data_IF_858281620119
#
_entry.id   IF_858281620119
#
_cell.length_a   1.000
_cell.length_b   1.000
_cell.length_c   1.000
_cell.angle_alpha   90.00
_cell.angle_beta   90.00
_cell.angle_gamma   90.00
#
_symmetry.space_group_name_H-M   'P 1'
#
loop_
_entity.id
_entity.type
_entity.pdbx_description
1 polymer ?
#
# COMPACT_ATOMS: atom_id res chain seq x y z
N UNK A 1 -15.89 14.11 -27.62
CA UNK A 1 -17.12 13.28 -27.85
C UNK A 1 -18.36 14.04 -28.26
N UNK A 2 -18.90 15.39 -28.07
CA UNK A 2 -20.12 16.07 -28.71
C UNK A 2 -19.22 16.33 -30.56
N UNK A 3 -18.22 16.74 -30.27
CA UNK A 3 -17.67 17.18 -31.22
C UNK A 3 -17.13 15.76 -32.23
N UNK A 4 -17.30 15.07 -31.90
CA UNK A 4 -17.06 13.86 -32.51
C UNK A 4 -18.42 12.96 -32.87
N UNK A 5 -19.59 13.57 -32.69
CA UNK A 5 -20.27 12.90 -33.34
C UNK A 5 -21.12 13.91 -34.42
N UNK A 6 -20.37 15.06 -34.26
CA UNK A 6 -20.78 16.21 -35.20
C UNK A 6 -19.92 15.80 -36.79
N UNK A 7 -18.77 15.11 -36.62
CA UNK A 7 -17.91 14.81 -37.51
C UNK A 7 -18.36 13.24 -38.17
N UNK A 8 -18.63 12.18 -36.93
CA UNK A 8 -19.23 11.05 -37.61
C UNK A 8 -20.12 11.27 -38.03
N UNK A 9 -21.45 12.19 -37.77
CA UNK A 9 -22.64 12.61 -38.49
C UNK A 9 -22.45 12.87 -39.83
N UNK A 10 -21.10 14.22 -40.10
CA UNK A 10 -21.01 14.65 -41.40
C UNK A 10 -20.69 13.18 -42.26
N UNK A 11 -19.59 12.63 -42.18
CA UNK A 11 -19.37 11.48 -42.68
C UNK A 11 -20.79 10.58 -42.65
N UNK A 12 -21.27 10.81 -42.33
CA UNK A 12 -22.94 9.82 -42.97
C UNK A 12 -23.59 10.59 -43.68
N UNK A 13 -23.72 12.09 -43.56
CA UNK A 13 -24.51 13.03 -44.68
C UNK A 13 -23.79 13.24 -45.95
N UNK A 14 -22.55 12.81 -45.54
CA UNK A 14 -21.57 12.32 -47.24
C UNK A 14 -21.26 11.31 -47.35
N UNK A 15 -21.61 10.29 -46.80
CA UNK A 15 -21.68 8.55 -47.58
C UNK A 15 -21.82 8.60 -48.74
N UNK A 16 -21.48 8.39 -49.66
CA UNK A 16 -21.21 7.29 -51.23
C UNK A 16 -21.50 6.22 -50.66
N UNK A 17 -21.79 5.52 -52.02
CA UNK A 17 -21.88 3.92 -52.11
C UNK A 17 -20.48 2.82 -51.04
N UNK A 18 -19.93 3.56 -51.46
CA UNK A 18 -18.80 2.86 -50.41
C UNK A 18 -19.07 3.10 -48.98
N UNK A 19 -19.63 2.14 -48.43
CA UNK A 19 -20.11 1.96 -47.06
C UNK A 19 -19.01 2.21 -46.53
N UNK A 20 -17.94 0.90 -46.80
CA UNK A 20 -16.71 0.86 -46.09
C UNK A 20 -15.51 2.28 -45.62
N UNK A 21 -15.15 3.01 -46.74
CA UNK A 21 -14.83 4.17 -46.68
C UNK A 21 -15.39 4.98 -45.54
N UNK A 22 -16.60 5.24 -45.31
CA UNK A 22 -17.44 5.76 -44.46
C UNK A 22 -16.99 5.76 -42.84
N UNK A 23 -17.32 4.14 -42.80
CA UNK A 23 -16.82 3.25 -41.10
C UNK A 23 -15.53 3.46 -40.91
N UNK A 24 -14.23 3.40 -42.15
CA UNK A 24 -13.22 3.48 -41.30
C UNK A 24 -12.51 5.02 -41.05
N UNK A 25 -13.57 6.00 -41.47
CA UNK A 25 -13.58 7.31 -40.87
C UNK A 25 -13.58 7.79 -39.63
N UNK A 26 -15.45 7.18 -39.74
CA UNK A 26 -15.45 7.18 -38.52
C UNK A 26 -14.71 6.22 -37.04
N UNK A 27 -13.89 4.98 -37.61
CA UNK A 27 -13.34 4.70 -36.53
C UNK A 27 -12.41 5.71 -36.24
N UNK A 28 -11.37 5.82 -37.68
CA UNK A 28 -10.80 6.82 -37.28
C UNK A 28 -10.95 8.28 -36.51
N UNK A 29 -12.05 8.70 -35.90
CA UNK A 29 -12.42 9.99 -35.61
C UNK A 29 -12.47 9.57 -34.39
N UNK A 30 -13.29 8.05 -33.96
CA UNK A 30 -13.46 7.58 -32.70
C UNK A 30 -11.72 7.26 -32.20
N UNK A 31 -10.97 6.77 -32.88
CA UNK A 31 -9.46 5.99 -32.79
C UNK A 31 -8.81 7.65 -32.28
N UNK A 32 -8.75 8.90 -33.08
CA UNK A 32 -8.26 9.84 -32.27
C UNK A 32 -8.54 10.45 -31.05
N UNK A 33 -9.45 10.13 -30.79
CA UNK A 33 -10.15 10.45 -29.38
C UNK A 33 -9.46 9.74 -28.15
N UNK A 34 -9.51 8.21 -28.56
CA UNK A 34 -9.18 7.69 -27.59
C UNK A 34 -7.50 7.55 -27.31
N UNK A 35 -6.88 7.96 -27.99
CA UNK A 35 -5.46 8.23 -27.71
C UNK A 35 -5.32 9.86 -26.36
N UNK A 36 -6.32 10.71 -26.78
CA UNK A 36 -6.38 11.53 -24.95
C UNK A 36 -6.68 10.91 -24.02
N UNK A 37 -7.13 9.61 -24.12
CA UNK A 37 -7.43 9.14 -22.45
C UNK A 37 -6.97 7.68 -22.51
N UNK A 38 -5.54 7.92 -21.56
CA UNK A 38 -5.26 7.23 -20.74
C UNK A 38 -4.92 5.48 -20.93
N UNK A 39 -5.11 5.13 -22.14
CA UNK A 39 -4.75 4.00 -22.30
C UNK A 39 -3.49 3.44 -22.81
N UNK A 40 -2.56 2.95 -21.63
CA UNK A 40 -1.19 2.58 -22.06
C UNK A 40 -1.44 2.02 -23.48
N UNK A 41 -1.03 2.62 -24.86
CA UNK A 41 -0.81 2.43 -25.79
C UNK A 41 0.12 1.05 -25.91
N UNK A 42 0.41 0.04 -26.99
CA UNK A 42 1.38 -0.85 -27.13
C UNK A 42 2.69 -0.32 -27.35
N UNK A 43 3.48 -0.53 -26.32
CA UNK A 43 4.94 0.09 -26.34
C UNK A 43 6.07 -0.90 -26.88
N UNK A 44 7.02 -0.50 -27.46
CA UNK A 44 7.82 -1.12 -27.86
C UNK A 44 8.91 -2.10 -26.49
N UNK A 45 9.41 -3.29 -27.09
CA UNK A 45 9.76 -3.56 -25.85
C UNK A 45 11.36 -3.21 -25.78
N UNK A 46 12.03 -2.34 -26.53
CA UNK A 46 13.21 -1.30 -26.14
C UNK A 46 13.08 -0.48 -25.71
N UNK A 47 11.95 0.25 -25.57
CA UNK A 47 12.00 1.95 -24.68
C UNK A 47 11.50 1.34 -23.87
N UNK A 48 11.53 0.27 -23.30
CA UNK A 48 11.26 -0.40 -21.70
C UNK A 48 12.17 -0.83 -21.57
N UNK A 49 12.98 -1.54 -22.01
CA UNK A 49 14.74 -1.42 -21.76
C UNK A 49 15.56 -0.59 -21.81
N UNK A 50 15.21 0.44 -22.54
CA UNK A 50 16.34 1.56 -22.60
C UNK A 50 15.75 2.13 -20.99
N UNK A 51 14.98 2.43 -20.70
CA UNK A 51 14.00 2.96 -19.37
C UNK A 51 14.38 2.46 -18.00
N UNK A 52 14.90 0.81 -18.35
CA UNK A 52 15.11 -0.56 -16.69
C UNK A 52 16.84 0.28 -17.05
N UNK A 53 17.28 0.48 -18.11
CA UNK A 53 18.98 0.49 -17.99
C UNK A 53 19.28 2.16 -16.81
N UNK A 54 18.64 3.33 -17.20
CA UNK A 54 18.66 4.17 -17.53
C UNK A 54 18.50 4.27 -15.70
N UNK A 55 17.55 3.89 -14.93
CA UNK A 55 17.11 3.98 -13.13
C UNK A 55 18.15 3.43 -12.86
N UNK A 56 19.23 4.43 -12.44
CA UNK A 56 20.41 4.61 -11.18
C UNK A 56 19.30 5.58 -10.48
N UNK A 57 19.08 5.45 -9.56
CA UNK A 57 18.73 6.72 -8.09
C UNK A 57 19.10 7.94 -8.14
N UNK A 58 18.78 8.95 -8.17
CA UNK A 58 19.72 9.99 -7.83
C UNK A 58 19.29 10.11 -5.80
N UNK A 59 20.33 10.53 -5.63
CA UNK A 59 20.72 11.17 -4.23
C UNK A 59 19.27 12.23 -4.02
N UNK A 60 19.07 12.19 -2.77
CA UNK A 60 17.54 13.38 -2.15
C UNK A 60 17.98 14.48 -2.17
N UNK A 61 17.04 15.48 -3.35
CA UNK A 61 17.56 17.13 -3.45
C UNK A 61 16.14 17.89 -2.28
N UNK A 62 16.86 18.51 -1.56
CA UNK A 62 16.09 19.19 -0.17
C UNK A 62 15.27 20.01 -1.07
N UNK A 63 13.65 19.85 -0.36
CA UNK A 63 12.43 20.58 -0.88
C UNK A 63 11.79 20.18 -2.28
N UNK A 64 11.60 19.30 -2.34
CA UNK A 64 11.03 18.12 -2.86
C UNK A 64 10.53 17.12 -2.51
N UNK A 65 8.94 16.16 -2.54
CA UNK A 65 8.28 15.11 -1.70
C UNK A 65 9.36 14.20 -1.97
N UNK A 66 9.50 13.75 -0.72
CA UNK A 66 10.31 12.42 -1.20
C UNK A 66 10.05 11.51 -1.84
N UNK A 67 11.01 11.20 -3.28
CA UNK A 67 10.93 9.93 -4.02
C UNK A 67 10.51 8.60 -3.43
N UNK A 68 9.52 7.99 -3.57
CA UNK A 68 9.30 6.83 -3.05
C UNK A 68 10.31 5.65 -3.13
N UNK A 69 10.81 4.93 -2.75
CA UNK A 69 11.66 3.49 -2.61
C UNK A 69 11.28 2.75 -3.78
N UNK A 70 12.14 2.69 -4.29
CA UNK A 70 11.86 1.46 -5.72
C UNK A 70 11.77 0.15 -5.26
N UNK A 71 12.00 -0.32 -3.84
CA UNK A 71 11.60 -1.71 -3.33
C UNK A 71 12.14 -1.28 -1.90
N UNK A 72 11.58 -2.15 -1.17
CA UNK A 72 12.06 -2.45 0.52
C UNK A 72 12.29 -3.60 0.98
N UNK A 73 12.91 -3.98 2.00
CA UNK A 73 13.20 -5.16 2.45
C UNK A 73 12.56 -5.41 3.60
N UNK A 74 12.26 -6.64 4.12
CA UNK A 74 11.56 -6.97 5.14
C UNK A 74 12.77 -6.68 6.39
N UNK A 75 13.60 -7.21 6.08
CA UNK A 75 14.85 -7.24 7.53
C UNK A 75 14.98 -9.12 7.89
N UNK A 76 14.12 -9.72 7.18
CA UNK A 76 13.85 -10.96 7.49
C UNK A 76 15.45 -11.59 5.99
N UNK A 77 16.48 -11.52 6.42
CA UNK A 77 17.57 -12.37 5.60
C UNK A 77 17.02 -13.27 4.83
N UNK A 78 16.52 -14.42 4.83
CA UNK A 78 16.11 -15.44 4.39
C UNK A 78 14.80 -14.63 3.30
N UNK A 79 14.20 -13.91 3.65
CA UNK A 79 13.03 -13.61 2.96
C UNK A 79 13.13 -12.81 1.64
N UNK A 80 14.28 -11.86 2.06
CA UNK A 80 14.69 -10.69 1.29
C UNK A 80 15.75 -11.15 0.07
N UNK A 81 16.34 -12.49 0.51
CA UNK A 81 16.95 -13.35 -0.20
C UNK A 81 16.25 -13.98 -1.75
N UNK A 82 15.22 -14.45 -0.88
CA UNK A 82 14.40 -14.86 -1.99
C UNK A 82 13.30 -14.44 -2.73
N UNK A 83 12.66 -13.27 -2.04
CA UNK A 83 11.86 -12.30 -2.61
C UNK A 83 13.04 -10.81 -3.83
N UNK A 84 14.13 -10.87 -3.15
CA UNK A 84 15.14 -9.42 -3.86
C UNK A 84 14.15 -8.55 -3.05
N UNK A 85 13.39 -8.65 -1.75
CA UNK A 85 12.57 -7.51 -1.60
C UNK A 85 11.46 -6.81 -2.07
N UNK A 86 10.66 -6.37 -1.49
CA UNK A 86 9.14 -5.67 -1.72
C UNK A 86 9.11 -4.51 -2.66
N UNK A 87 9.04 -4.91 -4.31
CA UNK A 87 8.76 -3.76 -5.38
C UNK A 87 7.81 -3.10 -5.37
N UNK A 88 7.57 -1.94 -5.78
CA UNK A 88 6.91 -1.32 -6.28
C UNK A 88 6.05 -1.67 -7.09
N UNK A 89 4.38 -1.74 -7.06
CA UNK A 89 3.60 -2.19 -8.08
C UNK A 89 3.34 -3.84 -7.63
N UNK A 90 4.09 -5.00 -6.42
CA UNK A 90 3.56 -5.68 -6.98
C UNK A 90 2.73 -6.45 -5.49
N UNK A 91 2.07 -7.01 -5.56
CA UNK A 91 0.96 -7.60 -4.30
C UNK A 91 1.49 -8.79 -4.02
N UNK A 92 2.04 -8.83 -2.84
CA UNK A 92 1.91 -9.75 -1.81
C UNK A 92 0.88 -10.04 -1.38
N UNK A 93 0.63 -11.74 -0.96
CA UNK A 93 -0.51 -11.93 -0.15
C UNK A 93 0.38 -12.94 0.96
N UNK A 94 0.19 -12.79 2.30
CA UNK A 94 0.45 -13.28 2.98
C UNK A 94 -0.94 -14.48 4.06
N UNK A 95 -0.58 -15.85 3.47
CA UNK A 95 -1.60 -17.17 3.61
C UNK A 95 -1.08 -17.73 4.66
N UNK A 96 -2.36 -18.22 5.79
CA UNK A 96 -1.82 -19.09 6.87
C UNK A 96 -3.60 -19.28 7.72
N UNK A 97 -3.59 -20.02 8.62
CA UNK A 97 -4.69 -20.37 9.60
C UNK A 97 -4.71 -19.20 10.70
N UNK A 98 -5.90 -18.96 11.12
CA UNK A 98 -6.02 -18.89 12.61
C UNK A 98 -4.86 -18.43 13.08
N UNK A 99 -4.29 -17.66 14.03
CA UNK A 99 -3.15 -18.19 15.13
C UNK A 99 -1.50 -17.94 14.72
N UNK A 100 -1.50 -18.52 13.30
CA UNK A 100 0.03 -18.80 12.84
C UNK A 100 0.94 -17.19 12.70
N UNK A 101 0.06 -16.19 13.79
CA UNK A 101 1.16 -15.09 13.77
C UNK A 101 1.16 -14.30 12.32
N UNK A 102 0.29 -14.40 11.50
CA UNK A 102 0.57 -13.18 10.27
C UNK A 102 0.54 -11.83 10.10
N UNK A 103 -0.42 -11.57 11.24
CA UNK A 103 -0.28 -10.08 11.82
C UNK A 103 0.68 -9.76 12.41
N UNK A 104 1.79 -10.52 13.61
CA UNK A 104 2.81 -10.43 13.97
C UNK A 104 3.60 -9.97 12.60
N UNK A 105 3.51 -11.12 11.86
CA UNK A 105 5.03 -10.71 10.73
C UNK A 105 4.31 -10.07 9.94
N UNK A 106 3.62 -9.25 9.35
CA UNK A 106 2.86 -8.04 8.99
C UNK A 106 3.38 -6.28 9.86
N UNK A 107 3.22 -6.73 11.23
CA UNK A 107 3.48 -5.86 11.98
C UNK A 107 5.20 -5.93 12.18
N UNK A 108 5.96 -7.02 12.26
CA UNK A 108 7.52 -6.93 12.19
C UNK A 108 8.11 -6.56 10.68
N UNK A 109 7.52 -6.41 9.97
CA UNK A 109 8.18 -5.80 8.78
C UNK A 109 7.53 -4.27 8.32
N UNK A 110 6.52 -4.37 9.17
CA UNK A 110 5.48 -2.54 9.33
C UNK A 110 6.69 -1.99 10.02
N UNK A 111 7.87 -2.76 10.94
CA UNK A 111 8.21 -1.71 12.17
C UNK A 111 9.84 -1.86 11.29
N UNK A 112 10.24 -2.58 10.82
CA UNK A 112 11.89 -3.07 10.11
C UNK A 112 11.49 -2.08 9.13
N UNK A 113 10.67 -1.92 8.18
CA UNK A 113 10.84 -0.83 7.17
C UNK A 113 10.65 0.51 7.23
N UNK A 114 9.79 1.01 8.67
CA UNK A 114 9.89 2.27 9.12
C UNK A 114 10.85 2.64 9.70
N UNK A 115 11.80 1.52 10.20
CA UNK A 115 12.19 2.49 11.51
C UNK A 115 13.77 2.30 10.68
N UNK A 116 14.39 1.21 10.00
CA UNK A 116 15.80 1.30 9.88
C UNK A 116 15.51 1.34 8.45
N UNK A 117 14.78 1.48 7.86
CA UNK A 117 15.09 2.23 6.28
C UNK A 117 14.11 3.48 6.13
N UNK A 118 13.69 3.85 7.23
CA UNK A 118 12.91 5.36 7.00
C UNK A 118 11.69 5.28 6.40
N UNK A 119 11.43 4.18 6.07
CA UNK A 119 10.08 4.38 4.97
C UNK A 119 8.92 4.87 5.25
N UNK A 120 8.09 5.40 4.32
CA UNK A 120 6.90 5.74 4.99
C UNK A 120 5.75 4.20 4.77
N UNK A 121 5.38 3.85 5.41
CA UNK A 121 4.20 2.79 6.05
C UNK A 121 2.61 3.21 5.97
N UNK A 122 1.80 2.54 5.16
CA UNK A 122 0.20 2.81 5.99
C UNK A 122 -0.01 1.10 5.97
N UNK A 123 -0.80 1.36 7.39
CA UNK A 123 -1.43 0.42 7.74
C UNK A 123 -2.85 0.20 8.01
N UNK A 124 -3.67 -0.52 7.56
CA UNK A 124 -5.36 -0.84 7.30
C UNK A 124 -5.39 -1.74 7.93
N UNK A 125 -5.95 -2.01 9.03
CA UNK A 125 -6.67 -2.75 10.35
C UNK A 125 -7.87 -3.06 10.61
N UNK A 126 -8.70 -3.65 9.90
CA UNK A 126 -10.41 -4.21 9.82
C UNK A 126 -10.48 -5.04 11.23
N UNK A 127 -9.49 -5.95 11.76
CA UNK A 127 -9.65 -6.95 12.74
C UNK A 127 -9.46 -6.56 14.01
N UNK A 128 -8.26 -5.77 14.11
CA UNK A 128 -7.70 -4.83 14.97
C UNK A 128 -7.59 -3.42 16.02
N UNK A 129 -7.66 -2.97 16.92
CA UNK A 129 -8.38 -1.60 17.07
C UNK A 129 -6.37 -1.32 16.56
N UNK A 130 -6.12 -0.03 16.62
CA UNK A 130 -4.88 0.74 16.62
C UNK A 130 -3.51 0.42 18.41
N UNK A 131 -4.34 0.47 19.05
CA UNK A 131 -3.71 0.53 20.52
C UNK A 131 -3.41 -0.88 20.39
N UNK A 132 -4.13 -2.03 20.11
CA UNK A 132 -3.56 -3.31 20.24
C UNK A 132 -2.73 -3.65 19.34
N UNK A 133 -2.21 -2.78 18.06
CA UNK A 133 -1.02 -3.09 16.79
C UNK A 133 0.04 -2.48 17.79
N UNK A 134 -0.41 -1.12 18.05
CA UNK A 134 1.03 -0.55 18.88
C UNK A 134 1.53 -1.09 19.89
N UNK A 135 0.78 -1.27 20.93
CA UNK A 135 1.19 -2.86 22.07
C UNK A 135 1.67 -3.84 21.89
N UNK A 136 2.11 -4.26 20.47
CA UNK A 136 2.60 -5.33 19.47
C UNK A 136 3.70 -5.04 19.02
N UNK A 137 3.89 -3.48 18.49
CA UNK A 137 5.10 -3.28 17.89
C UNK A 137 6.45 -2.93 19.26
N UNK A 138 5.80 -2.17 20.00
CA UNK A 138 6.34 -1.59 21.48
C UNK A 138 6.72 -3.09 22.27
N UNK A 139 6.53 -3.98 22.03
CA UNK A 139 6.03 -5.65 23.05
C UNK A 139 7.91 -5.81 21.89
N UNK A 140 7.69 -5.82 20.25
CA UNK A 140 8.61 -6.56 19.70
C UNK A 140 10.04 -5.45 20.11
N UNK A 141 9.95 -4.37 19.72
CA UNK A 141 10.63 -3.67 19.56
C UNK A 141 11.56 -3.26 21.28
N UNK A 142 10.74 -3.36 22.22
CA UNK A 142 10.83 -3.50 23.95
C UNK A 142 11.89 -4.60 24.05
N UNK A 143 11.20 -5.46 23.40
CA UNK A 143 11.62 -6.86 23.65
C UNK A 143 10.87 -7.00 25.25
N UNK A 144 10.16 -6.92 25.88
CA UNK A 144 9.25 -6.77 27.23
C UNK A 144 7.83 -7.54 26.41
N UNK A 145 7.45 -8.83 27.75
CA UNK A 145 6.08 -9.11 27.48
C UNK A 145 5.12 -8.01 26.79
N UNK A 146 4.06 -8.25 26.24
CA UNK A 146 3.13 -7.68 25.87
C UNK A 146 2.34 -7.12 27.01
N UNK A 147 1.63 -8.14 27.69
CA UNK A 147 1.19 -7.85 29.17
C UNK A 147 1.82 -7.24 30.48
N UNK A 148 2.89 -6.95 30.33
CA UNK A 148 3.93 -6.25 30.98
C UNK A 148 3.67 -4.66 30.43
N UNK A 149 4.34 -4.97 29.27
CA UNK A 149 4.40 -3.72 28.18
C UNK A 149 2.46 -2.60 28.72
N UNK A 150 1.67 -3.39 28.29
CA UNK A 150 0.15 -2.83 28.70
C UNK A 150 0.21 -2.46 30.43
N UNK A 151 0.59 -3.03 31.61
CA UNK A 151 0.99 -2.43 33.23
C UNK A 151 1.26 -1.67 33.12
N UNK A 152 2.86 -1.54 32.01
CA UNK A 152 3.78 -0.16 32.06
C UNK A 152 3.06 0.74 31.86
N UNK A 153 2.16 0.58 31.48
CA UNK A 153 1.22 1.97 30.53
C UNK A 153 0.04 2.60 31.35
N UNK A 154 -0.37 1.20 32.48
CA UNK A 154 -1.84 1.18 32.87
C UNK A 154 -1.62 1.95 34.56
N UNK A 155 -0.57 1.50 34.99
CA UNK A 155 -0.72 1.67 36.19
C UNK A 155 0.71 2.67 37.01
N UNK A 156 0.46 3.47 37.81
CA UNK A 156 1.70 4.35 38.49
C UNK A 156 2.44 3.25 39.79
N UNK A 157 3.53 3.39 39.55
CA UNK A 157 4.63 3.49 40.59
C UNK A 157 4.11 3.02 41.66
N UNK A 158 3.56 2.08 42.16
CA UNK A 158 3.74 0.84 43.70
C UNK A 158 4.62 -0.29 43.38
N UNK A 159 5.33 -0.67 42.63
CA UNK A 159 6.64 -1.03 42.67
C UNK A 159 7.71 -0.82 42.64
N UNK A 160 8.33 -0.21 43.71
CA UNK A 160 9.77 0.63 44.07
C UNK A 160 10.53 -0.55 44.00
N UNK A 161 10.61 -1.72 44.57
CA UNK A 161 11.68 -2.69 44.62
C UNK A 161 12.33 -4.04 43.91
N UNK A 162 11.84 -3.79 42.48
CA UNK A 162 11.90 -4.55 41.94
C UNK A 162 12.82 -3.89 40.44
N UNK A 163 14.16 -3.89 40.68
CA UNK A 163 15.37 -3.66 39.63
C UNK A 163 14.69 -4.00 38.03
N UNK A 164 14.27 -4.76 38.20
CA UNK A 164 13.69 -5.62 36.45
C UNK A 164 12.62 -5.13 35.98
N UNK A 165 11.60 -4.42 37.27
CA UNK A 165 10.60 -3.45 36.60
C UNK A 165 10.81 -1.91 35.88
N UNK A 166 12.33 -1.59 36.50
CA UNK A 166 12.64 -0.14 35.74
C UNK A 166 13.50 -0.41 35.07
N UNK A 167 13.70 -1.37 34.49
CA UNK A 167 14.69 -1.92 33.18
C UNK A 167 13.63 -2.71 32.00
N UNK A 168 12.60 -2.66 32.30
CA UNK A 168 11.25 -3.11 31.36
C UNK A 168 10.98 -1.78 30.85
N UNK A 169 10.63 -0.59 31.88
CA UNK A 169 9.83 0.45 31.39
C UNK A 169 11.10 1.36 30.88
N UNK A 170 12.44 1.00 31.75
CA UNK A 170 13.45 1.67 30.37
C UNK A 170 13.48 1.75 29.35
N UNK A 171 13.72 0.37 28.69
CA UNK A 171 13.55 -0.38 27.18
C UNK A 171 11.78 -0.31 26.68
N UNK A 172 10.69 0.15 27.68
CA UNK A 172 9.66 0.22 26.84
C UNK A 172 9.50 1.85 26.09
N UNK A 173 10.16 2.46 27.23
CA UNK A 173 10.34 4.23 26.99
C UNK A 173 11.58 4.35 25.85
N UNK A 174 12.29 3.69 25.82
CA UNK A 174 13.35 3.62 24.24
C UNK A 174 12.72 3.19 23.36
N UNK A 175 11.69 2.24 23.34
CA UNK A 175 11.29 1.68 22.17
C UNK A 175 10.17 2.44 21.82
N UNK A 176 9.63 3.65 22.84
CA UNK A 176 8.57 4.34 22.10
C UNK A 176 8.84 5.92 21.80
N UNK A 177 10.10 5.98 21.64
CA UNK A 177 10.72 7.06 21.77
C UNK A 177 11.14 6.82 20.33
N UNK A 178 11.88 5.53 19.50
CA UNK A 178 11.84 5.14 18.17
C UNK A 178 10.72 4.72 17.37
N UNK A 179 9.57 4.01 17.95
CA UNK A 179 8.35 4.10 17.17
C UNK A 179 8.03 5.83 17.00
N UNK A 180 7.89 6.57 17.62
CA UNK A 180 7.32 8.04 17.38
C UNK A 180 7.99 8.63 15.97
N UNK A 181 8.99 8.37 16.54
CA UNK A 181 9.87 8.92 14.83
C UNK A 181 9.60 8.38 13.63
N UNK A 182 9.12 6.84 13.90
CA UNK A 182 8.83 6.25 12.59
C UNK A 182 7.76 7.27 11.72
N UNK A 183 7.63 6.48 10.46
CA UNK A 183 6.60 6.76 9.22
C UNK A 183 5.52 6.11 9.37
N UNK A 184 5.04 5.29 10.38
CA UNK A 184 3.77 4.35 9.97
C UNK A 184 2.54 4.82 10.73
N UNK A 185 1.60 5.31 9.31
CA UNK A 185 0.48 5.45 9.72
C UNK A 185 -1.04 4.59 9.61
N UNK A 186 -1.46 4.53 10.69
CA UNK A 186 -2.69 3.36 11.04
C UNK A 186 -3.87 3.82 11.13
N UNK A 187 -4.77 3.07 10.56
CA UNK A 187 -6.28 3.18 10.14
C UNK A 187 -7.02 1.71 10.56
N UNK A 188 -8.00 1.66 11.40
CA UNK A 188 -8.30 0.92 12.49
C UNK A 188 -10.04 1.06 11.40
N UNK A 189 -10.56 1.54 10.84
CA UNK A 189 -11.80 1.64 10.26
C UNK A 189 -12.33 0.28 10.39
N UNK A 190 -13.32 -0.13 10.83
CA UNK A 190 -14.00 -1.81 10.45
C UNK A 190 -14.65 -1.85 9.75
N UNK A 191 -14.80 -2.60 8.64
CA UNK A 191 -15.47 -3.21 7.10
C UNK A 191 -14.69 -2.01 6.41
N UNK A 192 -13.97 -1.03 6.07
CA UNK A 192 -13.50 -0.18 5.24
C UNK A 192 -13.44 -0.79 3.67
N UNK A 193 -14.35 0.28 3.19
CA UNK A 193 -14.28 -0.20 1.55
C UNK A 193 -12.75 -0.30 0.66
N UNK A 194 -12.81 -0.71 -0.48
CA UNK A 194 -11.45 -0.16 -1.20
C UNK A 194 -11.35 1.31 -1.36
N UNK A 195 -12.57 1.67 -2.27
CA UNK A 195 -12.66 3.38 -2.57
C UNK A 195 -12.06 3.94 -1.46
N UNK A 196 -12.72 3.90 -0.23
CA UNK A 196 -12.42 4.86 1.09
C UNK A 196 -10.73 4.45 1.19
N UNK A 197 -10.14 3.13 1.46
CA UNK A 197 -8.72 2.68 1.34
C UNK A 197 -8.28 3.58 0.84
N UNK A 198 -8.19 3.32 -0.69
CA UNK A 198 -7.75 3.89 -2.04
C UNK A 198 -7.57 5.68 -1.82
N UNK A 199 -8.98 6.44 -1.47
CA UNK A 199 -8.83 7.69 -1.02
C UNK A 199 -7.74 8.06 -0.41
N UNK A 200 -8.15 7.16 1.13
CA UNK A 200 -7.12 7.71 2.20
C UNK A 200 -5.40 7.12 1.82
N UNK A 201 -4.69 6.32 1.04
CA UNK A 201 -4.07 5.65 1.07
C UNK A 201 -3.22 7.49 -0.40
N UNK A 202 -3.81 7.10 -1.33
CA UNK A 202 -3.65 8.16 -2.02
C UNK A 202 -3.16 9.86 -1.74
N UNK A 203 -4.39 10.46 -0.65
CA UNK A 203 -4.10 11.42 0.57
C UNK A 203 -2.70 11.69 0.92
N UNK A 204 -2.06 10.21 1.67
CA UNK A 204 -1.54 10.16 2.55
C UNK A 204 0.00 9.97 1.42
N UNK A 205 -0.12 9.22 0.13
CA UNK A 205 1.07 9.18 -0.77
C UNK A 205 1.32 10.75 -1.02
N UNK A 206 0.43 11.67 -1.38
CA UNK A 206 0.52 12.77 -2.27
C UNK A 206 0.88 14.09 -0.80
N UNK A 207 0.66 13.34 0.78
CA UNK A 207 1.35 14.37 1.42
C UNK A 207 3.23 13.97 2.56
N UNK A 208 3.60 12.66 2.09
CA UNK A 208 4.23 12.05 2.62
C UNK A 208 5.02 10.77 1.69
N UNK A 209 4.86 10.43 0.51
CA UNK A 209 4.83 9.63 -0.20
C UNK A 209 4.30 8.27 0.40
N UNK A 210 4.52 6.80 -0.12
CA UNK A 210 3.84 5.58 0.22
C UNK A 210 5.06 4.83 -0.16
N UNK A 211 5.59 4.14 0.96
CA UNK A 211 6.92 2.58 0.55
C UNK A 211 5.89 1.80 0.37
N UNK A 212 5.46 1.82 1.50
CA UNK A 212 4.64 0.01 1.57
C UNK A 212 2.70 0.26 2.21
N UNK A 213 2.21 -0.52 1.82
CA UNK A 213 1.00 -1.08 2.43
C UNK A 213 0.56 -1.91 3.19
N UNK A 214 0.12 -2.07 4.01
CA UNK A 214 -0.36 -3.31 4.35
C UNK A 214 -1.70 -3.23 4.72
N UNK A 215 -2.54 -4.48 4.94
CA UNK A 215 -3.93 -4.82 5.00
C UNK A 215 -4.18 -5.89 5.86
N UNK A 216 -4.92 -6.00 6.87
CA UNK A 216 -5.11 -6.74 7.89
C UNK A 216 -6.83 -6.77 8.41
N UNK A 217 -7.55 -7.63 7.42
CA UNK A 217 -7.11 -8.75 6.47
C UNK A 217 -8.06 -8.46 5.36
N UNK A 218 -7.31 -8.81 3.92
CA UNK A 218 -8.69 -8.96 2.68
C UNK A 218 -9.55 -9.30 2.68
N UNK A 219 -9.65 -10.30 3.65
CA UNK A 219 -11.24 -10.73 3.58
C UNK A 219 -12.32 -10.16 3.96
N UNK A 220 -11.86 -8.63 5.17
CA UNK A 220 -13.14 -7.62 5.62
C UNK A 220 -13.00 -7.06 4.58
N UNK A 221 -12.12 -6.67 3.58
CA UNK A 221 -12.87 -5.80 2.35
C UNK A 221 -14.45 -5.95 1.89
N UNK A 222 -15.36 -4.78 2.08
CA UNK A 222 -16.20 -4.99 0.79
C UNK A 222 -15.89 -4.67 -0.54
N UNK A 223 -16.07 -5.73 -1.16
CA UNK A 223 -16.35 -4.87 -2.70
C UNK A 223 -17.83 -4.05 -3.09
N UNK A 224 -17.66 -3.06 -4.03
CA UNK A 224 -18.56 -2.33 -4.32
C UNK A 224 -19.75 -2.80 -5.12
N UNK A 225 -19.32 -4.26 -5.24
CA UNK A 225 -21.29 -4.52 -5.64
C UNK A 225 -21.41 -5.83 -4.66
N UNK A 226 -22.58 -6.01 -4.31
CA UNK A 226 -22.84 -7.41 -3.69
C UNK A 226 -23.14 -8.04 -4.34
N UNK A 227 -22.01 -9.22 -4.44
CA UNK A 227 -21.26 -10.16 -5.01
C UNK A 227 -21.90 -11.44 -4.45
N UNK A 228 -23.13 -12.73 -4.57
CA UNK A 228 -23.65 -13.11 -4.21
C UNK A 228 -22.17 -14.19 -3.74
N UNK A 229 -21.13 -14.45 -3.93
CA UNK A 229 -20.12 -15.43 -4.00
C UNK A 229 -18.90 -14.52 -3.46
N UNK A 230 -18.58 -15.23 -2.45
CA UNK A 230 -17.15 -14.74 -1.57
C UNK A 230 -15.82 -15.02 -2.27
N UNK A 231 -15.98 -15.61 -3.01
CA UNK A 231 -14.45 -16.39 -3.75
C UNK A 231 -14.19 -15.13 -5.07
N UNK A 232 -15.16 -14.90 -5.59
CA UNK A 232 -15.75 -13.75 -6.78
C UNK A 232 -15.21 -12.46 -6.38
N UNK A 233 -15.73 -11.91 -5.60
CA UNK A 233 -15.16 -10.60 -4.70
C UNK A 233 -13.86 -10.63 -4.24
N UNK A 234 -13.09 -11.36 -3.54
CA UNK A 234 -11.73 -11.58 -2.93
C UNK A 234 -10.82 -11.48 -4.22
N UNK A 235 -11.45 -12.10 -5.55
CA UNK A 235 -10.88 -12.15 -7.11
C UNK A 235 -10.75 -10.69 -7.41
N UNK A 236 -11.76 -10.38 -7.14
CA UNK A 236 -11.75 -8.53 -7.99
C UNK A 236 -11.21 -7.79 -7.23
N UNK A 237 -10.53 -8.00 -6.11
CA UNK A 237 -9.97 -6.91 -4.89
C UNK A 237 -8.64 -7.26 -4.64
N UNK A 238 -8.08 -8.81 -5.74
CA UNK A 238 -6.85 -9.10 -5.82
C UNK A 238 -6.19 -8.53 -7.39
N UNK A 239 -6.92 -7.93 -7.79
CA UNK A 239 -7.09 -7.75 -9.55
C UNK A 239 -6.67 -5.71 -9.47
#
# INVERSE_FOLDING_TARGET
>A
LISAADQIAAVGYEAGPDVGASFSRAEDILFKMRRGQGARDLTHIRQVLDTYFETLPTPEVEGRPREPMPYVLSSFVGLDEFLGGFHRSDLFIIGGRPSMGKTSLALSIARNVAVEQKACVALFSMEMARDSLVLRMLASESGVNSRRVRLHTEYDAEREDDSRWEDEERRVMEATGVLSESSIYIDDTPMLRMAEMRSKARRLYFERGIDLIIVDYLQLMQGDRRVENRVQEVSELSR
#
